data_IF_576807025433
#
_entry.id   IF_576807025433
#
_cell.length_a   1.000
_cell.length_b   1.000
_cell.length_c   1.000
_cell.angle_alpha   90.00
_cell.angle_beta   90.00
_cell.angle_gamma   90.00
#
_symmetry.space_group_name_H-M   'P 1'
#
loop_
_entity.id
_entity.type
_entity.pdbx_description
1 polymer ?
#
# COMPACT_ATOMS: atom_id res chain seq x y z
N UNK A 1 -8.17 13.37 -13.90
CA UNK A 1 -7.50 12.08 -14.62
C UNK A 1 -8.58 11.04 -14.47
N UNK A 2 -7.83 10.30 -15.42
CA UNK A 2 -8.37 9.05 -15.74
C UNK A 2 -8.64 8.02 -14.82
N UNK A 3 -10.17 7.34 -14.84
CA UNK A 3 -10.12 6.14 -14.17
C UNK A 3 -9.19 5.13 -13.74
N UNK A 4 -8.57 4.36 -12.71
CA UNK A 4 -8.15 3.59 -12.83
C UNK A 4 -8.84 2.35 -12.91
N UNK A 5 -8.25 0.77 -13.83
CA UNK A 5 -9.11 0.42 -14.42
C UNK A 5 -8.02 -0.96 -13.55
N UNK A 6 -8.73 -2.06 -12.44
CA UNK A 6 -7.92 -3.10 -12.47
C UNK A 6 -7.85 -3.94 -13.11
N UNK A 7 -6.44 -4.16 -13.88
CA UNK A 7 -6.38 -5.70 -14.71
C UNK A 7 -7.19 -6.72 -13.61
N UNK A 8 -7.26 -8.00 -14.30
CA UNK A 8 -7.94 -9.54 -13.65
C UNK A 8 -6.97 -9.72 -12.55
N UNK A 9 -5.86 -9.21 -12.20
CA UNK A 9 -4.72 -10.06 -11.38
C UNK A 9 -5.54 -9.37 -9.92
N UNK A 10 -5.93 -10.05 -9.70
CA UNK A 10 -6.07 -10.05 -7.68
C UNK A 10 -5.01 -9.56 -7.01
N UNK A 11 -4.89 -8.26 -6.45
CA UNK A 11 -3.96 -7.99 -5.51
C UNK A 11 -4.29 -8.72 -4.12
N UNK A 12 -3.45 -9.47 -3.38
CA UNK A 12 -2.65 -10.47 -2.88
C UNK A 12 -2.78 -9.43 -1.45
N UNK A 13 -3.08 -10.30 -0.06
CA UNK A 13 -2.57 -9.25 1.35
C UNK A 13 -1.52 -8.99 1.18
N UNK A 14 -0.74 -8.15 2.21
CA UNK A 14 0.64 -7.57 2.00
C UNK A 14 1.79 -8.69 3.29
N UNK A 15 0.54 -8.93 4.25
CA UNK A 15 1.19 -9.77 5.72
C UNK A 15 0.76 -11.42 5.54
N UNK A 16 1.74 -12.62 5.88
CA UNK A 16 1.42 -13.71 6.19
C UNK A 16 1.34 -14.00 7.46
N UNK A 17 0.44 -14.89 8.21
CA UNK A 17 -0.30 -15.10 7.49
C UNK A 17 -1.71 -14.10 6.99
N UNK A 18 -2.48 -14.54 6.78
CA UNK A 18 -3.95 -13.23 6.24
C UNK A 18 -3.91 -12.70 7.45
N UNK A 19 -3.93 -11.70 7.68
CA UNK A 19 -3.94 -10.21 8.71
C UNK A 19 -5.81 -10.30 9.04
N UNK A 20 -5.66 -10.07 10.15
CA UNK A 20 -6.96 -9.09 10.66
C UNK A 20 -7.24 -7.59 10.32
N UNK A 21 -7.91 -7.20 9.75
CA UNK A 21 -8.06 -5.94 9.27
C UNK A 21 -8.56 -5.28 10.93
N UNK A 22 -7.50 -4.21 11.69
CA UNK A 22 -8.13 -3.38 13.11
C UNK A 22 -8.62 -2.32 12.59
N UNK A 23 -8.72 -1.80 11.19
CA UNK A 23 -9.26 -0.31 10.48
C UNK A 23 -9.83 -0.27 9.47
N UNK A 24 -10.71 -0.60 8.86
CA UNK A 24 -11.30 -0.09 8.12
C UNK A 24 -11.22 1.10 6.99
N UNK A 25 -11.24 0.57 5.90
CA UNK A 25 -10.90 2.36 4.97
C UNK A 25 -12.48 3.28 5.29
N UNK A 26 -12.29 4.39 5.65
CA UNK A 26 -13.10 5.68 5.79
C UNK A 26 -12.89 6.75 5.20
N UNK A 27 -14.03 6.70 3.70
CA UNK A 27 -13.32 7.68 2.41
C UNK A 27 -13.90 9.05 3.25
N UNK A 28 -12.94 9.72 3.50
CA UNK A 28 -13.24 11.66 3.67
C UNK A 28 -14.06 12.11 2.73
N UNK A 29 -15.39 12.97 3.29
CA UNK A 29 -16.21 13.66 2.43
C UNK A 29 -16.24 15.21 2.75
N UNK A 30 -15.57 16.08 1.53
CA UNK A 30 -15.11 15.95 0.44
C UNK A 30 -13.74 15.19 0.84
N UNK A 31 -13.04 14.49 -0.30
CA UNK A 31 -12.02 13.64 -0.47
C UNK A 31 -10.63 14.62 -0.02
N UNK A 32 -10.16 15.62 0.47
CA UNK A 32 -9.67 16.23 0.56
C UNK A 32 -9.57 16.37 2.22
N UNK A 33 -10.61 16.47 2.80
CA UNK A 33 -10.79 15.81 4.43
C UNK A 33 -9.73 14.93 5.35
N UNK A 34 -9.85 14.86 6.54
CA UNK A 34 -9.44 13.89 7.67
C UNK A 34 -10.72 12.53 7.20
N UNK A 35 -9.97 11.64 7.37
CA UNK A 35 -10.54 9.87 6.75
C UNK A 35 -9.10 9.18 7.14
N UNK A 36 -9.31 7.89 7.03
CA UNK A 36 -8.78 6.38 6.60
C UNK A 36 -8.85 6.10 5.60
N UNK A 37 -7.81 6.65 4.58
CA UNK A 37 -7.61 6.53 3.24
C UNK A 37 -6.63 5.09 3.00
N UNK A 38 -6.84 4.40 3.90
CA UNK A 38 -6.03 3.17 4.01
C UNK A 38 -6.60 1.71 4.71
N UNK A 39 -6.17 0.51 4.64
CA UNK A 39 -6.37 -0.16 5.97
C UNK A 39 -5.88 -0.97 6.73
N UNK A 40 -6.06 -1.05 8.04
CA UNK A 40 -5.08 -1.01 9.09
C UNK A 40 -4.91 -2.55 9.01
N UNK A 41 -3.53 -3.26 8.87
CA UNK A 41 -3.68 -5.25 9.45
C UNK A 41 -2.91 -5.00 10.28
N UNK A 42 -3.36 -6.16 11.61
CA UNK A 42 -2.77 -6.42 12.28
C UNK A 42 -1.10 -7.23 11.94
N UNK A 43 0.02 -6.34 12.79
CA UNK A 43 0.98 -7.01 12.09
C UNK A 43 2.18 -6.77 13.33
N UNK A 44 3.53 -7.76 13.38
CA UNK A 44 4.39 -7.72 14.37
C UNK A 44 5.51 -6.92 13.84
N UNK A 45 6.02 -5.76 15.17
CA UNK A 45 7.43 -5.36 14.43
C UNK A 45 8.83 -6.26 14.33
N UNK A 46 8.97 -5.77 12.61
CA UNK A 46 9.88 -6.81 12.14
C UNK A 46 9.21 -7.89 11.43
N UNK A 47 8.13 -8.16 11.01
CA UNK A 47 7.25 -8.78 10.26
C UNK A 47 7.40 -9.01 8.35
N UNK A 48 7.94 -9.67 8.29
CA UNK A 48 7.91 -9.10 6.64
C UNK A 48 6.67 -9.09 5.53
N UNK A 49 6.66 -7.75 4.92
CA UNK A 49 5.70 -7.19 4.14
C UNK A 49 5.73 -7.00 2.60
N UNK A 50 5.12 -8.57 2.22
CA UNK A 50 5.18 -8.22 0.20
C UNK A 50 4.26 -6.98 0.04
N UNK A 51 4.79 -6.69 -1.45
CA UNK A 51 3.68 -6.61 -2.61
C UNK A 51 2.61 -7.14 -3.04
N UNK A 52 1.86 -6.83 -2.51
CA UNK A 52 0.38 -6.99 -2.96
C UNK A 52 0.06 -7.70 -4.08
N UNK A 53 0.95 -6.96 -5.09
CA UNK A 53 1.08 -8.14 -6.65
C UNK A 53 2.55 -7.34 -7.71
N UNK A 54 2.56 -8.11 -8.56
CA UNK A 54 3.72 -7.41 -9.48
C UNK A 54 3.38 -6.36 -9.75
N UNK A 55 4.65 -4.79 -9.87
CA UNK A 55 4.48 -3.67 -10.35
C UNK A 55 5.83 -3.20 -10.29
N UNK A 56 6.21 -2.12 -10.20
CA UNK A 56 7.32 -1.35 -10.29
C UNK A 56 7.23 -0.12 -8.75
N UNK A 57 8.72 -0.13 -8.06
CA UNK A 57 8.64 0.71 -6.63
C UNK A 57 8.74 2.02 -7.48
N UNK A 58 7.82 2.72 -6.54
CA UNK A 58 8.14 4.05 -7.58
C UNK A 58 8.08 5.15 -6.35
N UNK A 59 8.30 4.91 -4.98
CA UNK A 59 8.95 5.54 -3.89
C UNK A 59 9.28 4.40 -3.00
N UNK A 60 10.39 4.69 -1.75
CA UNK A 60 10.65 3.73 -1.11
C UNK A 60 11.23 4.71 -0.27
N UNK A 61 11.27 5.54 1.11
CA UNK A 61 11.82 5.82 1.88
C UNK A 61 11.08 6.69 2.88
N UNK A 62 11.08 7.81 3.41
CA UNK A 62 10.55 8.83 4.46
C UNK A 62 9.68 9.96 3.67
N UNK A 63 8.07 9.86 4.30
CA UNK A 63 7.73 11.29 3.53
C UNK A 63 6.45 11.58 5.16
N UNK A 64 7.23 12.68 5.38
CA UNK A 64 6.13 13.69 6.30
C UNK A 64 6.06 12.80 7.76
N UNK A 65 7.74 12.43 7.51
CA UNK A 65 8.00 11.79 9.25
C UNK A 65 7.59 10.28 9.20
N UNK A 66 7.07 9.69 8.19
CA UNK A 66 6.42 8.34 8.05
C UNK A 66 7.42 7.39 6.81
N UNK A 67 8.10 6.29 7.37
CA UNK A 67 9.06 5.48 6.15
C UNK A 67 7.55 4.49 5.69
N UNK A 68 7.63 4.52 4.30
CA UNK A 68 7.05 3.64 2.98
C UNK A 68 7.33 3.57 2.22
N UNK A 69 6.83 2.64 1.29
CA UNK A 69 7.22 1.79 -0.13
C UNK A 69 5.70 2.15 -1.19
N UNK A 70 5.61 2.25 -1.66
CA UNK A 70 4.75 2.75 -2.77
C UNK A 70 4.61 2.32 -3.87
N UNK A 71 4.12 1.06 -4.62
CA UNK A 71 3.97 0.22 -5.97
C UNK A 71 3.21 0.65 -6.89
N UNK A 72 3.78 0.68 -8.21
CA UNK A 72 2.79 1.21 -9.21
C UNK A 72 2.29 -0.27 -10.18
N UNK A 73 1.29 -0.59 -10.35
CA UNK A 73 0.56 -1.92 -11.15
C UNK A 73 0.13 -1.67 -12.25
N UNK A 74 0.12 -2.67 -13.10
CA UNK A 74 -1.00 -2.46 -14.00
C UNK A 74 -2.32 -1.80 -13.67
N UNK A 75 -2.83 -1.20 -15.13
CA UNK A 75 -3.89 -0.83 -14.94
C UNK A 75 -4.13 0.70 -14.18
N UNK A 76 -2.61 1.00 -13.86
CA UNK A 76 -3.09 2.70 -13.27
C UNK A 76 -3.87 2.65 -11.30
N UNK A 77 -3.38 0.99 -11.09
CA UNK A 77 -3.43 0.87 -9.90
C UNK A 77 -2.54 1.53 -8.67
N UNK A 78 -2.30 1.62 -7.86
CA UNK A 78 -1.06 1.97 -6.64
C UNK A 78 -1.33 1.26 -5.35
N UNK A 79 -0.33 0.57 -4.83
CA UNK A 79 -0.56 0.58 -3.37
C UNK A 79 0.99 1.02 -2.75
N UNK A 80 0.58 1.31 -1.79
CA UNK A 80 1.02 1.93 -0.75
C UNK A 80 1.02 0.88 1.02
N UNK A 81 2.74 0.74 1.37
CA UNK A 81 2.82 0.43 2.75
C UNK A 81 3.55 0.93 3.75
N UNK A 82 2.29 1.35 4.92
CA UNK A 82 2.88 2.11 5.88
C UNK A 82 2.29 1.88 7.31
N UNK A 83 3.27 2.53 8.46
CA UNK A 83 4.53 2.43 7.87
C UNK A 83 5.54 0.88 7.85
N UNK A 84 6.63 1.21 7.16
CA UNK A 84 7.65 -0.25 6.90
C UNK A 84 8.93 0.52 6.60
N UNK A 85 10.02 -0.23 6.71
CA UNK A 85 11.44 0.14 6.49
C UNK A 85 11.46 -0.43 5.43
N UNK A 86 12.10 0.52 4.19
CA UNK A 86 12.43 -0.37 2.87
C UNK A 86 13.14 -1.10 2.60
N UNK A 87 13.16 -2.37 2.13
CA UNK A 87 14.26 -3.22 1.60
C UNK A 87 14.59 -3.29 0.30
N UNK A 88 13.75 -2.06 -0.63
CA UNK A 88 13.57 -1.84 -1.83
C UNK A 88 13.81 -0.86 -2.15
N UNK A 89 14.36 -0.69 -3.57
CA UNK A 89 14.66 0.88 -4.26
C UNK A 89 13.53 1.09 -5.21
N UNK A 90 13.53 2.80 -5.54
CA UNK A 90 12.48 3.07 -6.45
C UNK A 90 13.24 2.82 -7.90
N UNK A 91 11.85 2.00 -9.26
CA UNK A 91 12.42 1.43 -9.99
C UNK A 91 13.19 -0.19 -10.32
N UNK A 92 12.67 -0.17 -8.90
CA UNK A 92 12.48 -2.24 -8.70
C UNK A 92 11.42 -2.83 -9.14
N UNK A 93 11.63 -3.92 -9.83
CA UNK A 93 10.06 -4.81 -9.61
C UNK A 93 10.09 -6.13 -9.33
#
# INVERSE_FOLDING_TARGET
AAPASADGDRLRWPLRPHPPVVRVFDAPTPNWQRGHRGVDLAGAAGQAVFAAGAGTVVFAGTLAGRPLVSIAHPGGLRTSYEPVQPAVRPGQR
#
